data_IF_284012361681
#
_entry.id   IF_284012361681
#
_cell.length_a   1.000
_cell.length_b   1.000
_cell.length_c   1.000
_cell.angle_alpha   90.00
_cell.angle_beta   90.00
_cell.angle_gamma   90.00
#
_symmetry.space_group_name_H-M   'P 1'
#
loop_
_entity.id
_entity.type
_entity.pdbx_description
1 polymer ?
#
# COMPACT_ATOMS: atom_id res chain seq x y z
N UNK A 1 9.70 -13.13 1.86
CA UNK A 1 9.17 -11.79 0.52
C UNK A 1 8.98 -10.70 1.37
N UNK A 2 9.11 -9.43 0.63
CA UNK A 2 8.96 -8.27 0.86
C UNK A 2 8.02 -8.11 0.43
N UNK A 3 6.78 -7.49 1.11
CA UNK A 3 4.96 -7.60 0.50
C UNK A 3 4.93 -5.56 0.35
N UNK A 4 5.76 -4.89 0.26
CA UNK A 4 5.53 -3.86 -0.13
C UNK A 4 6.96 -3.40 -1.24
N UNK A 5 5.78 -2.54 -2.37
CA UNK A 5 7.08 -2.41 -3.72
C UNK A 5 6.93 -1.06 -3.58
N UNK A 6 7.76 -0.35 -4.16
CA UNK A 6 7.90 0.94 -4.54
C UNK A 6 7.16 1.01 -6.00
N UNK A 7 6.50 2.15 -6.18
CA UNK A 7 5.82 2.63 -7.34
C UNK A 7 6.45 3.94 -8.13
N UNK A 8 6.76 3.82 -9.44
CA UNK A 8 7.47 5.05 -10.25
C UNK A 8 6.11 6.01 -9.93
N UNK A 9 6.62 7.25 -10.04
CA UNK A 9 5.48 8.86 -10.03
C UNK A 9 6.04 9.22 -11.17
N UNK A 10 4.87 9.64 -11.65
CA UNK A 10 5.22 10.74 -13.17
C UNK A 10 5.15 12.10 -12.43
N UNK A 11 6.02 12.75 -12.76
CA UNK A 11 6.84 13.77 -11.38
C UNK A 11 6.24 15.19 -12.44
N UNK A 12 5.71 14.89 -13.68
CA UNK A 12 5.35 15.77 -14.17
C UNK A 12 4.22 16.44 -14.09
N UNK A 13 2.95 15.29 -14.40
CA UNK A 13 1.74 15.48 -13.68
C UNK A 13 1.15 15.18 -12.22
N UNK A 14 2.29 14.44 -11.92
CA UNK A 14 1.81 13.84 -10.09
C UNK A 14 0.83 12.63 -10.31
N UNK A 15 1.41 11.82 -11.21
CA UNK A 15 0.29 10.93 -11.49
C UNK A 15 0.61 9.09 -11.18
N UNK A 16 -0.09 8.02 -10.85
CA UNK A 16 0.37 7.03 -10.85
C UNK A 16 -0.12 6.20 -11.88
N UNK A 17 0.46 5.39 -12.45
CA UNK A 17 0.05 3.99 -13.16
C UNK A 17 -0.03 2.43 -12.61
N UNK A 18 -1.07 1.80 -11.89
CA UNK A 18 -0.74 0.37 -11.61
C UNK A 18 -1.96 -0.43 -11.99
N UNK A 19 -1.71 -1.65 -12.16
CA UNK A 19 -2.70 -2.93 -12.83
C UNK A 19 -3.56 -3.21 -11.47
N UNK A 20 -4.70 -3.77 -11.29
CA UNK A 20 -5.63 -4.20 -10.28
C UNK A 20 -5.93 -5.54 -10.91
N UNK A 21 -5.87 -6.43 -10.00
CA UNK A 21 -5.99 -7.58 -10.14
C UNK A 21 -7.30 -8.02 -9.74
N UNK A 22 -8.15 -8.56 -9.70
CA UNK A 22 -9.54 -9.09 -9.55
C UNK A 22 -9.41 -9.55 -8.28
N UNK A 23 -10.39 -9.58 -7.02
CA UNK A 23 -10.59 -9.94 -5.87
C UNK A 23 -9.13 -9.59 -4.89
N UNK A 24 -8.81 -8.35 -5.36
CA UNK A 24 -7.26 -7.46 -4.70
C UNK A 24 -7.46 -6.08 -4.22
N UNK A 25 -7.35 -6.32 -2.96
CA UNK A 25 -7.43 -4.54 -2.56
C UNK A 25 -5.92 -4.07 -2.46
N UNK A 26 -5.81 -3.04 -3.49
CA UNK A 26 -4.14 -2.44 -3.34
C UNK A 26 -4.41 -1.15 -2.90
N UNK A 27 -3.46 -1.08 -1.68
CA UNK A 27 -3.56 -0.05 -0.82
C UNK A 27 -1.74 0.71 -1.50
N UNK A 28 -2.14 2.37 -2.04
CA UNK A 28 -0.65 3.05 -2.86
C UNK A 28 -0.96 4.21 -1.65
N UNK A 29 0.53 4.41 -0.79
CA UNK A 29 0.72 5.01 0.25
C UNK A 29 1.20 6.58 -0.54
N UNK A 30 1.18 7.72 -1.11
CA UNK A 30 1.59 8.64 -1.10
C UNK A 30 2.26 9.39 -0.53
N UNK A 31 3.71 9.52 -0.37
CA UNK A 31 4.34 10.72 0.75
C UNK A 31 5.04 12.03 -0.03
N UNK A 32 4.10 12.89 0.26
CA UNK A 32 4.72 14.55 -0.66
C UNK A 32 6.04 15.02 -0.41
N UNK A 33 6.92 14.26 0.47
CA UNK A 33 7.76 14.24 1.19
C UNK A 33 9.10 13.64 0.74
N UNK A 34 9.13 12.45 0.44
CA UNK A 34 10.20 11.86 -0.08
C UNK A 34 9.97 11.60 -2.06
N UNK A 35 8.95 12.21 -2.51
CA UNK A 35 8.70 11.66 -3.69
C UNK A 35 8.23 9.81 -4.16
N UNK A 36 8.52 9.11 -2.76
CA UNK A 36 8.30 7.75 -2.95
C UNK A 36 7.04 7.56 -2.16
N UNK A 37 6.62 6.24 -3.59
CA UNK A 37 5.19 5.55 -3.58
C UNK A 37 5.49 4.33 -3.16
N UNK A 38 4.57 4.35 -1.93
CA UNK A 38 4.43 2.51 -1.75
C UNK A 38 3.27 2.03 -1.91
N UNK A 39 3.40 0.55 -2.56
CA UNK A 39 2.19 0.39 -2.74
C UNK A 39 2.01 -1.69 -1.96
N UNK A 40 1.27 -1.91 -1.67
CA UNK A 40 0.92 -3.18 -1.21
C UNK A 40 -0.52 -3.57 -1.68
N UNK A 41 -1.06 -4.97 -1.19
CA UNK A 41 -1.84 -5.73 -0.94
C UNK A 41 -2.65 -5.69 0.18
N UNK A 42 -4.04 -5.34 0.66
CA UNK A 42 -4.23 -5.97 1.63
C UNK A 42 -4.47 -7.30 2.06
N UNK A 43 -4.52 -7.86 3.16
CA UNK A 43 -4.72 -9.17 3.15
C UNK A 43 -5.81 -9.48 2.77
N UNK A 44 -6.30 -10.94 2.38
CA UNK A 44 -7.64 -11.14 1.63
C UNK A 44 -8.67 -11.48 2.79
N UNK A 45 -8.51 -11.69 3.99
CA UNK A 45 -8.99 -11.41 5.25
C UNK A 45 -8.54 -11.58 6.48
N UNK A 46 -9.17 -10.49 7.12
CA UNK A 46 -8.33 -9.71 8.12
C UNK A 46 -8.31 -8.38 7.95
N UNK A 47 -7.13 -8.04 8.63
CA UNK A 47 -6.82 -6.50 8.86
C UNK A 47 -5.62 -5.87 8.45
N UNK A 48 -5.38 -5.47 7.05
CA UNK A 48 -4.11 -4.32 7.18
C UNK A 48 -4.01 -2.92 7.77
N UNK A 49 -3.59 -2.07 8.40
CA UNK A 49 -3.08 -1.35 9.48
C UNK A 49 -1.69 -0.57 8.94
N UNK A 50 -2.16 0.45 8.31
CA UNK A 50 -1.31 1.30 8.15
C UNK A 50 -0.85 2.48 9.04
N UNK A 51 0.44 2.68 9.86
CA UNK A 51 0.72 3.38 10.46
C UNK A 51 1.58 4.97 9.87
N UNK A 52 1.26 5.93 10.14
CA UNK A 52 2.30 7.39 9.16
C UNK A 52 2.79 7.92 10.55
N UNK A 53 3.73 8.17 9.92
CA UNK A 53 4.51 9.88 11.13
C UNK A 53 5.19 10.70 10.16
N UNK A 54 4.41 12.04 10.37
CA UNK A 54 4.90 13.26 9.10
C UNK A 54 4.45 12.87 8.31
N UNK A 55 3.87 12.59 7.63
CA UNK A 55 3.04 12.12 6.21
C UNK A 55 3.88 10.94 5.59
N UNK A 56 4.79 10.45 6.45
CA UNK A 56 5.16 9.62 5.90
C UNK A 56 4.62 7.84 6.28
N UNK A 57 4.47 6.66 5.13
CA UNK A 57 4.25 5.67 5.72
C UNK A 57 5.13 4.45 6.85
N UNK A 58 5.10 4.65 7.85
CA UNK A 58 6.75 4.04 8.77
C UNK A 58 6.48 2.85 9.13
N UNK A 59 4.83 2.13 9.46
CA UNK A 59 5.27 0.70 9.56
C UNK A 59 3.72 -0.25 8.78
N UNK A 60 3.54 -1.44 8.54
CA UNK A 60 2.30 -1.80 7.97
C UNK A 60 2.44 -2.99 8.72
N UNK A 61 0.71 -3.13 9.24
CA UNK A 61 0.97 -4.76 9.71
C UNK A 61 -0.31 -5.32 8.76
N UNK A 62 0.51 -6.69 8.42
CA UNK A 62 -1.05 -7.30 7.68
C UNK A 62 -1.57 -8.31 9.07
N UNK A 63 -2.55 -8.13 9.29
CA UNK A 63 -3.16 -9.46 10.66
C UNK A 63 -4.23 -10.28 9.89
N UNK A 64 -3.94 -11.60 9.19
CA UNK A 64 -4.71 -12.38 8.72
C UNK A 64 -5.68 -13.09 9.55
N UNK A 65 -6.84 -13.16 8.96
CA UNK A 65 -7.66 -14.06 10.17
C UNK A 65 -8.68 -14.95 9.34
N UNK A 66 -9.16 -16.14 9.90
CA UNK A 66 -9.51 -16.88 8.94
C UNK A 66 -10.98 -16.57 9.25
N UNK A 67 -11.51 -16.82 8.08
CA UNK A 67 -13.49 -16.72 8.35
C UNK A 67 -13.69 -17.77 9.10
N UNK A 68 -13.94 -17.66 9.95
CA UNK A 68 -14.66 -19.15 10.73
C UNK A 68 -16.07 -18.83 10.06
N UNK A 69 -16.26 -19.72 9.16
CA UNK A 69 -17.72 -20.33 8.50
C UNK A 69 -18.22 -20.81 9.81
#
# INVERSE_FOLDING_TARGET
MKRVNELHVNIDNMSIEQKLESGKIKIIVLDGQKGVVSSFEAVHHGETIVETVNGEARRIHFRESEKLF
#
